data_IF_377579433639
#
_entry.id   IF_377579433639
#
_cell.length_a   1.000
_cell.length_b   1.000
_cell.length_c   1.000
_cell.angle_alpha   90.00
_cell.angle_beta   90.00
_cell.angle_gamma   90.00
#
_symmetry.space_group_name_H-M   'P 1'
#
loop_
_entity.id
_entity.type
_entity.pdbx_description
1 polymer ?
#
# COMPACT_ATOMS: atom_id res chain seq x y z
N UNK A 1 -88.18 -17.14 14.38
CA UNK A 1 -87.35 -17.98 14.37
C UNK A 1 -86.94 -18.07 12.73
N UNK A 2 -86.10 -17.22 12.08
CA UNK A 2 -85.35 -16.89 10.75
C UNK A 2 -83.99 -16.81 10.91
N UNK A 3 -83.35 -18.18 10.76
CA UNK A 3 -81.81 -18.02 10.59
C UNK A 3 -81.21 -17.32 9.47
N UNK A 4 -80.87 -16.01 9.50
CA UNK A 4 -79.44 -15.63 8.52
C UNK A 4 -78.28 -16.13 8.32
N UNK A 5 -78.03 -16.73 6.91
CA UNK A 5 -76.86 -17.71 6.01
C UNK A 5 -76.73 -16.00 5.70
N UNK A 6 -74.97 -16.15 6.42
CA UNK A 6 -73.78 -15.21 5.70
C UNK A 6 -73.34 -15.99 4.83
N UNK A 7 -73.45 -14.98 3.36
CA UNK A 7 -72.24 -15.75 2.14
C UNK A 7 -71.52 -15.27 2.45
N UNK A 8 -70.30 -15.58 2.54
CA UNK A 8 -68.57 -15.53 2.50
C UNK A 8 -68.32 -15.26 1.71
N UNK A 9 -67.87 -13.79 1.06
CA UNK A 9 -67.04 -13.33 -0.16
C UNK A 9 -65.93 -14.03 -0.53
N UNK A 10 -65.66 -15.38 -1.39
CA UNK A 10 -64.68 -16.01 -1.62
C UNK A 10 -63.50 -14.92 -2.90
N UNK A 11 -64.45 -13.64 -3.19
CA UNK A 11 -63.54 -13.08 -4.54
C UNK A 11 -62.27 -12.07 -3.87
N UNK A 12 -62.38 -11.98 -2.76
CA UNK A 12 -61.31 -11.34 -1.52
C UNK A 12 -59.81 -11.66 -1.62
N UNK A 13 -60.15 -13.29 -1.39
CA UNK A 13 -58.69 -13.86 -1.80
C UNK A 13 -57.87 -14.31 -3.16
N UNK A 14 -58.85 -14.49 -4.37
CA UNK A 14 -57.89 -14.35 -5.39
C UNK A 14 -57.58 -13.02 -5.74
N UNK A 15 -58.01 -12.15 -5.30
CA UNK A 15 -57.18 -10.63 -5.63
C UNK A 15 -55.90 -10.49 -4.82
N UNK A 16 -55.76 -10.97 -3.58
CA UNK A 16 -55.23 -10.65 -2.86
C UNK A 16 -53.08 -11.68 -2.85
N UNK A 17 -53.34 -13.01 -3.83
CA UNK A 17 -52.95 -13.73 -4.46
C UNK A 17 -52.10 -13.45 -5.78
N UNK A 18 -52.88 -12.62 -6.55
CA UNK A 18 -52.99 -12.01 -7.68
C UNK A 18 -51.75 -10.64 -7.96
N UNK A 19 -52.06 -10.01 -6.59
CA UNK A 19 -51.04 -8.85 -6.20
C UNK A 19 -49.72 -9.32 -5.61
N UNK A 20 -49.50 -10.13 -5.15
CA UNK A 20 -48.21 -10.90 -4.42
C UNK A 20 -47.46 -11.12 -5.49
N UNK A 21 -47.76 -11.81 -6.47
CA UNK A 21 -47.22 -12.04 -7.81
C UNK A 21 -46.52 -11.36 -8.71
N UNK A 22 -46.62 -10.24 -8.92
CA UNK A 22 -46.10 -8.92 -9.46
C UNK A 22 -45.19 -8.26 -8.71
N UNK A 23 -44.49 -8.58 -7.90
CA UNK A 23 -43.14 -8.00 -7.81
C UNK A 23 -42.26 -9.15 -7.43
N UNK A 24 -41.81 -10.25 -8.38
CA UNK A 24 -40.38 -10.46 -8.71
C UNK A 24 -39.76 -9.19 -9.57
N UNK A 25 -38.93 -8.94 -8.61
CA UNK A 25 -38.42 -7.57 -9.29
C UNK A 25 -36.85 -8.46 -9.84
N UNK A 26 -37.06 -8.21 -11.08
CA UNK A 26 -36.09 -8.68 -12.21
C UNK A 26 -34.49 -7.81 -11.47
N UNK A 27 -33.66 -9.24 -11.13
CA UNK A 27 -32.59 -8.54 -10.27
C UNK A 27 -31.53 -8.84 -11.87
N UNK A 28 -31.40 -7.33 -12.35
CA UNK A 28 -30.73 -7.11 -13.20
C UNK A 28 -29.35 -7.97 -13.00
N UNK A 29 -28.63 -8.60 -14.47
CA UNK A 29 -27.56 -9.56 -13.77
C UNK A 29 -26.28 -8.60 -13.50
N UNK A 30 -25.79 -8.54 -12.15
CA UNK A 30 -24.56 -7.71 -11.80
C UNK A 30 -23.64 -7.45 -12.86
N UNK A 31 -23.04 -6.61 -13.32
CA UNK A 31 -21.71 -6.33 -14.63
C UNK A 31 -20.88 -7.26 -14.34
N UNK A 32 -20.95 -7.95 -15.14
CA UNK A 32 -19.53 -9.14 -14.83
C UNK A 32 -18.27 -8.05 -14.88
N UNK A 33 -17.39 -8.61 -13.97
CA UNK A 33 -16.56 -8.06 -13.72
C UNK A 33 -15.74 -7.90 -15.34
N UNK A 34 -15.03 -6.92 -15.86
CA UNK A 34 -14.71 -6.51 -16.95
C UNK A 34 -12.85 -7.16 -16.77
N UNK A 35 -12.56 -7.68 -17.62
CA UNK A 35 -11.35 -8.68 -17.33
C UNK A 35 -10.11 -7.49 -16.82
N UNK A 36 -9.68 -7.94 -15.31
CA UNK A 36 -8.83 -7.51 -15.05
C UNK A 36 -7.21 -8.07 -16.15
N UNK A 37 -7.01 -7.02 -16.18
CA UNK A 37 -5.56 -6.87 -17.28
C UNK A 37 -4.32 -8.02 -16.81
N UNK A 38 -3.76 -8.90 -17.33
CA UNK A 38 -2.76 -9.53 -16.66
C UNK A 38 -1.96 -9.21 -15.17
N UNK A 39 -1.61 -9.64 -14.49
CA UNK A 39 -0.84 -9.53 -13.58
C UNK A 39 0.40 -9.33 -13.55
N UNK A 40 0.96 -8.21 -13.43
CA UNK A 40 2.07 -7.59 -14.01
C UNK A 40 3.28 -8.75 -13.26
N UNK A 41 4.02 -8.91 -13.68
CA UNK A 41 5.35 -9.60 -13.57
C UNK A 41 6.54 -8.48 -13.01
N UNK A 42 6.44 -8.35 -11.78
CA UNK A 42 7.65 -7.75 -10.85
C UNK A 42 8.57 -8.25 -11.06
N UNK A 43 9.00 -9.67 -11.21
CA UNK A 43 10.73 -9.77 -11.43
C UNK A 43 11.22 -9.70 -12.80
N UNK A 44 9.92 -9.04 -13.70
CA UNK A 44 10.57 -8.52 -15.01
C UNK A 44 10.27 -7.30 -14.86
N UNK A 45 9.71 -6.34 -14.59
CA UNK A 45 9.14 -5.22 -14.87
C UNK A 45 9.34 -4.52 -13.54
N UNK A 46 9.80 -2.99 -13.59
CA UNK A 46 10.14 -2.38 -12.57
C UNK A 46 8.56 -1.39 -11.81
N UNK A 47 8.52 -2.58 -10.46
CA UNK A 47 7.40 -2.12 -9.85
C UNK A 47 7.76 -1.10 -8.71
N UNK A 48 6.74 -0.40 -8.38
CA UNK A 48 6.35 0.49 -7.46
C UNK A 48 5.29 0.23 -6.69
N UNK A 49 4.71 0.00 -5.44
CA UNK A 49 3.88 0.30 -4.62
C UNK A 49 3.70 1.57 -3.77
N UNK A 50 2.74 2.30 -4.33
CA UNK A 50 2.02 3.53 -3.51
C UNK A 50 1.49 3.33 -2.51
N UNK A 51 1.54 3.39 -1.36
CA UNK A 51 0.53 3.16 -0.43
C UNK A 51 -0.05 4.40 0.39
N UNK A 52 -0.83 4.28 0.97
CA UNK A 52 -2.21 5.63 1.28
C UNK A 52 -2.32 4.93 2.92
N UNK A 53 -1.83 6.05 3.92
CA UNK A 53 -2.37 5.60 5.33
C UNK A 53 -3.65 6.23 5.50
N UNK A 54 -4.42 6.11 6.82
CA UNK A 54 -5.10 7.18 7.89
C UNK A 54 -6.52 7.34 7.44
N UNK A 55 -6.82 6.88 5.43
CA UNK A 55 -8.25 7.06 5.10
C UNK A 55 -8.86 5.86 5.67
N UNK A 56 -10.49 5.64 4.86
CA UNK A 56 -10.45 6.73 3.85
C UNK A 56 -10.80 8.32 4.56
N UNK A 57 -10.77 9.19 3.72
CA UNK A 57 -11.02 10.40 3.84
C UNK A 57 -11.80 11.10 3.07
N UNK A 58 -11.81 12.52 3.15
CA UNK A 58 -12.30 13.52 2.24
C UNK A 58 -11.59 13.88 0.75
N UNK A 59 -10.28 13.29 0.70
CA UNK A 59 -9.39 13.27 -0.68
C UNK A 59 -9.54 12.34 -1.06
N UNK A 60 -9.94 10.54 -1.00
CA UNK A 60 -9.79 9.84 -1.16
C UNK A 60 -10.24 9.40 -2.51
N UNK A 61 -11.49 9.59 -2.79
CA UNK A 61 -12.34 10.15 -3.59
C UNK A 61 -11.75 10.20 -5.13
N UNK A 62 -10.86 11.31 -4.63
CA UNK A 62 -9.88 12.02 -5.86
C UNK A 62 -8.83 11.42 -6.04
N UNK A 63 -8.10 10.43 -5.23
CA UNK A 63 -6.97 9.62 -5.58
C UNK A 63 -7.47 8.86 -6.30
N UNK A 64 -8.65 8.49 -6.35
CA UNK A 64 -8.71 7.24 -6.89
C UNK A 64 -8.93 7.16 -8.46
N UNK A 65 -9.75 8.32 -8.84
CA UNK A 65 -9.59 8.80 -9.80
C UNK A 65 -8.62 9.16 -10.92
N UNK A 66 -7.49 10.13 -10.10
CA UNK A 66 -6.04 10.01 -10.42
C UNK A 66 -5.07 8.97 -10.40
N UNK A 67 -5.39 7.64 -9.35
CA UNK A 67 -4.79 6.52 -10.09
C UNK A 67 -5.47 5.71 -11.16
N UNK A 68 -6.91 5.88 -11.55
CA UNK A 68 -7.45 5.07 -12.02
C UNK A 68 -6.60 5.67 -13.79
N UNK A 69 -7.20 6.93 -13.66
CA UNK A 69 -6.67 8.15 -14.62
C UNK A 69 -5.11 7.37 -15.54
N UNK A 70 -4.36 6.98 -14.65
CA UNK A 70 -2.92 6.92 -14.73
C UNK A 70 -2.98 5.12 -15.09
N UNK A 71 -3.99 4.57 -14.88
CA UNK A 71 -4.03 2.56 -15.04
C UNK A 71 -3.31 2.14 -13.58
N UNK A 72 -2.87 2.91 -12.65
CA UNK A 72 -2.29 2.68 -11.65
C UNK A 72 -3.24 1.71 -10.40
N UNK A 73 -2.35 0.70 -9.59
CA UNK A 73 -2.98 0.29 -8.03
C UNK A 73 -2.35 0.61 -7.61
N UNK A 74 -2.46 0.57 -6.11
CA UNK A 74 -2.60 1.30 -4.82
C UNK A 74 -2.93 0.04 -3.83
N UNK A 75 -1.89 0.39 -2.40
CA UNK A 75 -2.25 -0.16 -1.64
C UNK A 75 -2.97 0.98 -0.42
N UNK A 76 -4.04 0.78 0.39
CA UNK A 76 -4.65 1.74 0.92
C UNK A 76 -4.72 0.75 2.86
N UNK A 77 -4.01 1.64 3.97
CA UNK A 77 -3.99 1.29 5.20
C UNK A 77 -4.82 2.08 5.68
N UNK A 78 -6.52 1.30 6.04
CA UNK A 78 -7.30 2.35 6.82
C UNK A 78 -7.12 2.08 8.33
N UNK A 79 -7.41 3.24 9.19
CA UNK A 79 -8.78 3.47 9.92
C UNK A 79 -9.45 3.01 10.21
N UNK A 80 -10.08 1.57 10.94
CA UNK A 80 -11.02 1.18 11.25
C UNK A 80 -12.26 1.93 11.56
N UNK A 81 -12.23 3.23 12.33
CA UNK A 81 -13.12 4.22 12.68
C UNK A 81 -13.57 4.97 11.42
N UNK A 82 -12.86 5.28 10.46
CA UNK A 82 -13.04 5.94 9.46
C UNK A 82 -13.91 5.00 8.35
N UNK A 83 -13.80 3.89 8.38
CA UNK A 83 -14.91 2.63 7.56
C UNK A 83 -16.35 3.02 7.31
N UNK A 84 -16.99 3.59 8.13
CA UNK A 84 -18.55 4.11 8.56
C UNK A 84 -18.54 5.13 7.74
N UNK A 85 -19.71 4.74 7.13
CA UNK A 85 -20.23 6.23 5.99
C UNK A 85 -18.90 6.17 4.76
N UNK A 86 -18.27 5.58 4.59
CA UNK A 86 -17.31 5.67 3.10
C UNK A 86 -17.11 3.68 2.74
N UNK A 87 -18.04 3.59 3.40
CA UNK A 87 -18.23 1.88 2.49
C UNK A 87 -18.33 1.76 0.84
N UNK A 88 -18.75 2.86 0.11
CA UNK A 88 -18.97 3.16 -1.46
C UNK A 88 -17.41 3.44 -1.61
N UNK A 89 -16.65 4.23 -1.02
CA UNK A 89 -14.87 3.92 -1.35
C UNK A 89 -14.15 3.13 -1.17
N UNK A 90 -14.66 2.46 -0.21
CA UNK A 90 -13.66 0.97 0.38
C UNK A 90 -14.06 -0.35 -0.88
N UNK A 91 -15.47 0.22 -1.57
CA UNK A 91 -15.79 -0.91 -3.15
C UNK A 91 -15.39 -0.75 -4.15
N UNK A 92 -15.35 0.66 -3.91
CA UNK A 92 -14.34 1.11 -5.49
C UNK A 92 -12.86 0.80 -5.69
N UNK A 93 -12.37 0.83 -4.02
CA UNK A 93 -11.13 0.23 -4.34
C UNK A 93 -10.74 -0.68 -4.82
N UNK A 94 -11.69 -1.86 -4.13
CA UNK A 94 -11.80 -3.11 -4.63
C UNK A 94 -12.26 -3.50 -6.49
N UNK A 95 -12.87 -2.63 -6.44
CA UNK A 95 -13.65 -2.52 -7.89
C UNK A 95 -12.42 -2.35 -9.05
N UNK A 96 -11.85 -1.56 -8.63
CA UNK A 96 -10.69 -0.69 -9.21
C UNK A 96 -9.04 -1.42 -9.22
N UNK A 97 -9.28 -2.76 -8.19
CA UNK A 97 -7.78 -3.47 -8.27
C UNK A 97 -7.36 -3.04 -7.32
N UNK A 98 -7.03 -1.99 -6.37
CA UNK A 98 -6.55 -1.74 -5.56
C UNK A 98 -7.11 -2.01 -4.40
N UNK A 99 -5.66 -2.51 -3.16
CA UNK A 99 -5.86 -2.95 -1.97
C UNK A 99 -5.86 -2.57 -0.97
N UNK A 100 -7.09 -3.02 -0.14
CA UNK A 100 -7.48 -2.68 1.06
C UNK A 100 -6.60 -3.25 2.28
N UNK A 101 -5.73 -2.88 3.25
CA UNK A 101 -5.30 -3.36 4.28
C UNK A 101 -5.54 -2.66 5.63
N UNK A 102 -5.09 -3.36 6.85
CA UNK A 102 -5.55 -2.44 8.25
C UNK A 102 -4.31 -1.96 8.56
N UNK A 103 -5.02 -0.43 8.99
CA UNK A 103 -3.79 0.55 9.57
C UNK A 103 -4.31 0.72 11.58
N UNK A 104 -5.19 -0.52 11.92
CA UNK A 104 -5.66 -0.41 13.40
C UNK A 104 -7.23 0.40 13.27
N UNK A 105 -7.58 0.20 14.36
CA UNK A 105 -8.34 0.83 14.94
C UNK A 105 -8.90 2.56 14.93
N UNK A 106 -8.11 2.93 15.59
CA UNK A 106 -7.83 4.20 16.00
C UNK A 106 -6.57 5.11 16.31
N UNK A 107 -5.58 4.11 15.43
CA UNK A 107 -4.09 4.73 15.56
C UNK A 107 -3.71 4.88 16.47
N UNK A 108 -3.56 3.77 17.13
CA UNK A 108 -2.71 3.88 18.60
C UNK A 108 -1.32 3.06 18.36
N UNK A 109 -0.65 3.86 19.66
CA UNK A 109 1.15 3.46 19.99
C UNK A 109 0.80 2.07 19.88
N UNK A 110 0.87 0.89 19.15
CA UNK A 110 0.70 -0.12 19.24
C UNK A 110 1.58 -1.31 20.45
N UNK A 111 3.12 -0.64 20.09
CA UNK A 111 3.80 -0.72 21.64
C UNK A 111 3.14 -0.66 23.10
N UNK A 112 2.85 0.38 23.08
CA UNK A 112 2.15 0.63 24.97
C UNK A 112 0.96 -0.07 24.86
N UNK A 113 0.52 -0.82 23.74
CA UNK A 113 -0.76 -1.36 24.29
C UNK A 113 -0.59 -3.12 25.02
N UNK A 114 -1.47 -3.76 25.57
CA UNK A 114 -1.48 -4.83 25.66
C UNK A 114 -1.66 -5.74 24.64
N UNK A 115 -1.41 -6.93 24.66
CA UNK A 115 -1.50 -7.71 23.27
C UNK A 115 -3.09 -8.17 22.96
N UNK A 116 -3.85 -7.84 24.44
CA UNK A 116 -5.56 -8.17 24.28
C UNK A 116 -5.77 -6.91 23.64
N UNK A 117 -5.31 -5.89 23.91
CA UNK A 117 -5.58 -4.65 23.37
C UNK A 117 -5.34 -4.63 21.47
N UNK A 118 -4.32 -5.14 21.43
CA UNK A 118 -3.51 -4.88 19.86
C UNK A 118 -4.56 -6.09 18.94
N UNK A 119 -4.75 -7.00 19.31
CA UNK A 119 -5.68 -8.06 19.27
C UNK A 119 -7.36 -7.26 18.91
N UNK A 120 -7.50 -6.97 19.67
CA UNK A 120 -9.02 -5.85 19.30
C UNK A 120 -9.18 -5.27 18.33
N UNK A 121 -8.12 -3.65 18.66
CA UNK A 121 -7.84 -2.78 17.30
C UNK A 121 -7.88 -3.43 15.99
N UNK A 122 -7.18 -4.26 15.87
CA UNK A 122 -6.90 -5.51 14.42
C UNK A 122 -8.14 -5.76 13.98
N UNK A 123 -8.64 -6.63 14.84
CA UNK A 123 -9.87 -7.57 14.59
C UNK A 123 -11.25 -6.91 14.29
N UNK A 124 -11.60 -5.60 15.25
CA UNK A 124 -12.28 -4.59 14.88
C UNK A 124 -12.05 -4.11 13.12
N UNK A 125 -11.06 -3.82 13.24
CA UNK A 125 -10.94 -3.10 11.75
C UNK A 125 -10.99 -4.11 10.55
N UNK A 126 -10.59 -5.60 11.11
CA UNK A 126 -10.45 -6.42 9.80
C UNK A 126 -11.75 -6.81 9.54
N UNK A 127 -12.91 -6.92 10.40
CA UNK A 127 -14.23 -6.41 10.71
C UNK A 127 -15.17 -5.64 9.88
N UNK A 128 -14.62 -4.58 10.31
CA UNK A 128 -15.05 -3.27 9.54
C UNK A 128 -15.05 -3.30 7.91
N UNK A 129 -13.41 -3.12 7.61
CA UNK A 129 -13.11 -3.42 5.88
C UNK A 129 -13.34 -4.39 5.54
N UNK A 130 -13.82 -5.77 5.91
CA UNK A 130 -14.50 -6.90 5.20
C UNK A 130 -15.81 -6.54 5.01
N UNK A 131 -16.40 -5.77 6.17
CA UNK A 131 -18.41 -5.83 6.13
C UNK A 131 -18.61 -4.74 5.22
N UNK A 132 -17.49 -3.71 4.75
CA UNK A 132 -18.00 -2.95 4.32
C UNK A 132 -17.18 -3.04 2.43
N UNK A 133 -16.26 -3.66 1.91
CA UNK A 133 -15.48 -4.02 0.61
C UNK A 133 -15.75 -5.29 0.60
N UNK A 134 -16.47 -6.38 1.08
CA UNK A 134 -16.09 -8.24 1.02
C UNK A 134 -15.01 -8.87 0.99
N UNK A 135 -13.73 -8.36 1.33
CA UNK A 135 -12.62 -8.62 0.91
C UNK A 135 -12.17 -8.04 2.49
N UNK A 136 -11.55 -9.33 3.57
CA UNK A 136 -10.20 -9.46 4.21
C UNK A 136 -9.12 -8.97 4.37
N UNK A 137 -8.54 -7.87 5.23
CA UNK A 137 -7.28 -7.26 4.89
C UNK A 137 -6.35 -8.56 5.45
N UNK A 138 -5.48 -8.51 4.58
CA UNK A 138 -4.38 -9.64 4.64
C UNK A 138 -2.85 -9.57 5.62
N UNK A 139 -2.62 -8.19 5.75
CA UNK A 139 -1.84 -7.47 6.00
C UNK A 139 -1.95 -6.17 6.76
N UNK A 140 -1.08 -5.83 7.66
CA UNK A 140 -0.88 -5.14 8.83
C UNK A 140 -0.06 -3.99 8.58
N UNK A 141 -0.22 -2.82 8.61
CA UNK A 141 0.40 -1.57 8.71
C UNK A 141 0.10 -0.76 10.18
N UNK A 142 1.40 -1.20 11.43
CA UNK A 142 1.55 -0.36 12.13
C UNK A 142 1.33 1.18 12.42
N UNK A 143 0.56 1.69 13.01
CA UNK A 143 0.88 3.05 13.71
C UNK A 143 2.32 3.47 13.72
N UNK A 144 2.45 4.75 13.44
CA UNK A 144 3.98 5.38 13.69
C UNK A 144 5.05 4.25 13.15
N UNK A 145 4.91 3.44 12.70
CA UNK A 145 5.46 1.81 12.02
C UNK A 145 6.27 1.42 13.28
N UNK A 146 5.41 1.75 14.45
CA UNK A 146 5.95 1.35 15.58
C UNK A 146 5.54 0.03 15.71
N UNK A 147 6.39 -0.99 16.32
CA UNK A 147 5.99 -2.70 16.24
C UNK A 147 7.14 -3.27 17.34
N UNK A 148 6.82 -4.27 18.05
CA UNK A 148 7.96 -5.01 18.60
C UNK A 148 7.61 -6.56 18.07
N UNK A 149 8.07 -7.23 18.95
CA UNK A 149 8.10 -9.15 18.94
C UNK A 149 6.81 -9.20 19.12
N UNK A 150 6.42 -8.86 20.42
CA UNK A 150 5.49 -8.63 20.96
C UNK A 150 4.01 -8.59 19.93
N UNK A 151 3.99 -7.21 19.63
CA UNK A 151 3.28 -6.57 18.90
C UNK A 151 2.55 -7.18 17.42
N UNK A 152 3.87 -8.00 17.07
CA UNK A 152 3.88 -8.83 15.86
C UNK A 152 2.98 -10.42 16.20
N UNK A 153 3.60 -10.74 17.15
CA UNK A 153 2.54 -12.06 17.42
C UNK A 153 1.35 -11.91 18.22
N UNK A 154 0.58 -10.63 18.44
CA UNK A 154 -0.56 -10.08 18.48
C UNK A 154 -1.58 -9.71 17.51
N UNK A 155 -0.79 -8.90 16.36
CA UNK A 155 -1.38 -8.45 15.27
C UNK A 155 -1.66 -9.94 14.16
N UNK A 156 -0.57 -11.32 14.37
CA UNK A 156 -0.79 -12.36 13.70
C UNK A 156 -0.66 -12.43 11.97
N UNK A 157 -0.36 -11.18 11.87
CA UNK A 157 -0.54 -10.86 10.18
C UNK A 157 1.10 -10.64 9.35
N UNK A 158 1.61 -10.29 8.32
CA UNK A 158 2.54 -9.54 7.76
C UNK A 158 2.34 -7.95 8.00
N UNK A 159 3.48 -7.73 8.90
CA UNK A 159 3.80 -5.96 8.72
C UNK A 159 4.37 -5.40 7.96
N UNK A 160 3.29 -4.65 6.98
CA UNK A 160 4.04 -3.88 6.04
C UNK A 160 4.77 -2.64 6.45
N UNK A 161 5.87 -2.47 6.32
CA UNK A 161 6.23 -0.81 6.69
C UNK A 161 6.83 -0.37 5.27
N UNK A 162 7.67 0.60 5.30
CA UNK A 162 8.16 1.33 3.85
C UNK A 162 9.63 1.44 3.74
N UNK A 163 10.37 2.09 2.51
CA UNK A 163 11.19 1.92 1.85
C UNK A 163 11.74 3.58 1.36
N UNK A 164 10.03 3.98 1.18
CA UNK A 164 10.24 5.96 1.39
C UNK A 164 9.06 5.95 1.79
N UNK A 165 9.58 7.19 3.23
CA UNK A 165 8.89 8.11 3.74
C UNK A 165 8.43 9.06 2.86
N UNK A 166 7.25 9.62 2.15
CA UNK A 166 7.37 10.84 1.28
C UNK A 166 7.45 12.05 2.53
N UNK A 167 7.27 11.87 4.31
CA UNK A 167 6.85 12.98 5.09
C UNK A 167 5.86 14.18 4.84
N UNK A 168 4.67 13.76 4.26
CA UNK A 168 3.85 14.05 3.91
C UNK A 168 3.11 14.92 5.04
N UNK A 169 2.84 13.91 5.92
CA UNK A 169 2.85 14.41 7.70
C UNK A 169 3.03 15.53 8.21
N UNK A 170 4.61 15.56 7.57
CA UNK A 170 4.99 16.71 8.50
C UNK A 170 5.35 18.22 7.73
N UNK A 171 5.92 18.13 6.54
CA UNK A 171 5.79 18.95 6.00
C UNK A 171 4.90 19.81 5.19
N UNK A 172 3.66 18.69 4.52
CA UNK A 172 2.15 19.40 3.94
C UNK A 172 2.69 20.11 2.82
N UNK A 173 3.41 19.74 1.99
CA UNK A 173 4.46 20.62 0.66
C UNK A 173 3.88 19.72 -0.36
N UNK A 174 3.25 20.10 -1.10
CA UNK A 174 3.33 19.27 -2.73
C UNK A 174 4.32 19.31 -3.31
N UNK A 175 4.94 19.89 -3.88
CA UNK A 175 6.45 20.39 -4.19
C UNK A 175 7.37 19.15 -3.48
N UNK A 176 7.61 18.96 -1.93
CA UNK A 176 8.19 18.12 -1.45
C UNK A 176 8.02 16.56 -1.67
N UNK A 177 6.33 16.77 -1.30
CA UNK A 177 5.63 15.38 -2.19
C UNK A 177 5.87 14.88 -3.38
N UNK A 178 5.98 15.56 -4.52
CA UNK A 178 6.30 15.17 -5.44
C UNK A 178 8.29 14.90 -5.59
N UNK A 179 9.08 15.87 -5.09
CA UNK A 179 10.26 15.72 -5.22
C UNK A 179 10.65 13.67 -5.17
N UNK A 180 10.33 13.76 -3.31
CA UNK A 180 10.71 12.34 -2.86
C UNK A 180 10.05 11.19 -3.57
N UNK A 181 8.25 11.52 -3.79
CA UNK A 181 7.64 10.68 -4.29
C UNK A 181 8.07 10.32 -5.72
N UNK A 182 9.36 11.44 -6.47
CA UNK A 182 9.30 10.89 -7.73
C UNK A 182 11.00 10.14 -7.86
N UNK A 183 11.99 10.92 -7.17
CA UNK A 183 12.84 10.55 -7.11
C UNK A 183 13.56 9.52 -6.36
N UNK A 184 12.98 9.14 -4.93
CA UNK A 184 13.34 8.29 -4.52
C UNK A 184 13.06 6.62 -4.25
N UNK A 185 12.38 6.77 -4.88
CA UNK A 185 11.30 5.32 -5.17
C UNK A 185 12.53 4.25 -5.93
N UNK A 186 12.64 3.13 -5.57
CA UNK A 186 13.20 1.93 -6.59
C UNK A 186 12.57 0.98 -6.92
N UNK A 187 13.16 0.08 -7.59
CA UNK A 187 12.37 -1.32 -7.83
C UNK A 187 12.52 -2.21 -7.34
N UNK A 188 11.00 -2.61 -6.67
CA UNK A 188 10.23 -3.32 -5.21
C UNK A 188 10.20 -2.72 -4.17
N UNK A 189 10.21 -1.32 -4.02
CA UNK A 189 9.85 -0.01 -3.22
C UNK A 189 8.16 -0.09 -2.55
N UNK A 190 8.57 0.35 -1.38
CA UNK A 190 6.80 0.48 -1.02
C UNK A 190 7.49 1.89 -0.91
N UNK A 191 6.26 3.42 -1.06
CA UNK A 191 6.13 4.14 -0.68
C UNK A 191 5.26 5.16 0.21
N UNK A 192 5.30 5.42 1.35
CA UNK A 192 4.23 5.88 2.53
C UNK A 192 3.98 7.32 1.92
N UNK A 193 2.30 7.25 1.90
CA UNK A 193 1.84 8.54 1.90
C UNK A 193 0.70 8.89 2.53
N UNK A 194 -0.04 9.67 2.83
CA UNK A 194 -1.72 9.82 3.44
C UNK A 194 -2.55 10.72 2.57
N UNK A 195 -3.70 9.45 2.50
CA UNK A 195 -4.70 10.32 1.50
C UNK A 195 -5.86 11.45 2.36
N UNK A 196 -5.33 11.34 3.70
CA UNK A 196 -5.93 12.57 4.92
C UNK A 196 -5.49 13.88 4.49
N UNK A 197 -4.21 14.34 3.73
CA UNK A 197 -3.80 15.56 3.46
C UNK A 197 -3.85 16.19 1.83
N UNK A 198 -4.64 17.09 1.89
CA UNK A 198 -4.42 17.68 0.36
C UNK A 198 -3.43 17.74 -0.10
N UNK A 199 -2.48 18.30 0.06
CA UNK A 199 -1.10 18.29 -0.27
C UNK A 199 -0.32 17.01 -0.33
N UNK A 200 -0.76 16.09 0.14
CA UNK A 200 -0.48 14.68 -0.40
C UNK A 200 -0.87 14.41 -1.72
N UNK A 201 -2.56 13.99 -2.22
CA UNK A 201 -3.21 14.04 -2.52
C UNK A 201 -2.77 14.65 -3.96
N UNK A 202 -2.48 16.24 -3.73
CA UNK A 202 -2.50 17.19 -4.83
C UNK A 202 -1.15 16.73 -5.80
N UNK A 203 -0.28 16.15 -5.11
CA UNK A 203 1.03 15.84 -5.17
C UNK A 203 0.99 14.65 -6.25
N UNK A 204 0.12 13.78 -6.27
CA UNK A 204 -0.16 12.03 -6.18
C UNK A 204 0.17 12.21 -8.54
N UNK A 205 -0.89 13.44 -9.09
CA UNK A 205 -0.75 13.10 -10.60
C UNK A 205 0.46 13.49 -10.83
N UNK A 206 1.58 13.97 -10.39
CA UNK A 206 3.02 14.46 -11.02
C UNK A 206 3.72 13.42 -10.22
N UNK A 207 3.69 13.05 -9.21
CA UNK A 207 4.07 11.24 -8.99
C UNK A 207 4.52 10.53 -9.77
N UNK A 208 3.12 10.05 -10.20
CA UNK A 208 2.34 9.30 -10.90
C UNK A 208 3.74 9.23 -12.58
N UNK A 209 2.91 10.81 -12.89
CA UNK A 209 3.56 10.94 -14.39
C UNK A 209 4.98 10.74 -14.03
N UNK A 210 6.10 11.16 -12.81
CA UNK A 210 7.54 11.18 -13.12
C UNK A 210 8.07 9.90 -12.94
N UNK A 211 7.06 8.77 -12.30
CA UNK A 211 7.53 7.13 -12.00
C UNK A 211 7.34 6.66 -12.89
N UNK A 212 6.53 6.74 -14.06
CA UNK A 212 6.16 6.61 -15.16
C UNK A 212 7.52 6.92 -16.08
N UNK A 213 7.94 8.21 -16.34
CA UNK A 213 8.80 8.60 -17.13
C UNK A 213 9.98 7.71 -16.55
N UNK A 214 10.14 7.12 -15.22
CA UNK A 214 10.95 6.18 -14.54
C UNK A 214 11.10 5.01 -14.97
N UNK A 215 10.10 4.44 -15.77
CA UNK A 215 9.98 3.41 -16.12
C UNK A 215 8.70 2.38 -15.45
N UNK A 216 8.30 3.11 -14.25
CA UNK A 216 7.75 2.15 -13.42
C UNK A 216 6.05 1.71 -13.47
N UNK A 217 5.84 0.75 -13.08
CA UNK A 217 4.46 0.49 -13.06
C UNK A 217 4.17 0.20 -11.44
N UNK A 218 2.77 0.83 -11.64
CA UNK A 218 1.85 0.82 -10.17
C UNK A 218 1.43 -0.45 -9.86
N UNK A 219 1.50 -0.87 -8.91
CA UNK A 219 1.04 -2.59 -8.18
C UNK A 219 0.58 -1.98 -6.90
N UNK A 220 -0.15 -3.60 -6.39
CA UNK A 220 -0.28 -3.19 -4.73
C UNK A 220 0.64 -3.99 -3.82
N UNK A 221 0.69 -4.48 -2.70
CA UNK A 221 1.93 -4.53 -1.88
C UNK A 221 1.82 -5.93 -2.30
N UNK A 222 0.91 -6.90 -2.74
CA UNK A 222 0.26 -8.38 -2.51
C UNK A 222 1.14 -8.64 -3.78
N UNK A 223 1.19 -7.49 -4.86
CA UNK A 223 1.77 -7.46 -6.51
C UNK A 223 3.02 -7.51 -6.12
N UNK A 224 3.56 -6.65 -5.64
CA UNK A 224 4.88 -5.87 -5.49
C UNK A 224 5.90 -7.46 -4.25
N UNK A 225 5.13 -8.16 -4.22
CA UNK A 225 5.25 -9.29 -3.10
C UNK A 225 5.17 -10.84 -3.94
N UNK A 226 5.01 -11.06 -5.14
CA UNK A 226 4.38 -11.63 -5.77
C UNK A 226 5.74 -12.64 -5.74
N UNK A 227 4.98 -14.52 -5.63
CA UNK A 227 5.99 -15.10 -5.73
C UNK A 227 6.86 -15.20 -3.92
N UNK A 228 6.67 -14.30 -2.79
CA UNK A 228 7.73 -14.78 -1.89
C UNK A 228 5.93 -14.85 -1.08
N UNK A 229 6.07 -16.04 0.07
CA UNK A 229 4.84 -15.67 1.00
C UNK A 229 5.75 -14.88 2.11
N UNK A 230 4.53 -13.89 2.80
CA UNK A 230 4.66 -13.30 3.80
C UNK A 230 4.51 -14.02 5.26
N UNK A 231 5.05 -13.55 6.03
CA UNK A 231 5.02 -14.48 6.97
C UNK A 231 4.31 -13.02 8.35
N UNK A 232 3.62 -13.70 8.87
CA UNK A 232 2.84 -13.08 10.18
C UNK A 232 4.01 -12.94 10.84
N UNK A 233 3.58 -11.64 11.48
CA UNK A 233 4.50 -10.91 12.50
C UNK A 233 5.79 -10.60 12.07
N UNK A 234 6.26 -10.73 10.98
CA UNK A 234 7.56 -10.31 10.04
C UNK A 234 7.52 -8.81 9.41
N UNK A 235 8.80 -7.92 9.51
CA UNK A 235 8.12 -6.62 8.99
C UNK A 235 8.56 -6.94 7.81
N UNK A 236 7.85 -5.91 6.89
CA UNK A 236 8.39 -5.78 5.13
C UNK A 236 8.52 -4.20 5.23
N UNK A 237 10.04 -3.73 4.56
CA UNK A 237 10.13 -2.65 4.18
C UNK A 237 9.70 -2.73 2.13
N UNK A 238 10.29 -3.55 1.97
CA UNK A 238 10.46 -3.41 -0.07
C UNK A 238 10.63 -5.02 -0.12
N UNK A 239 10.11 -5.45 -1.01
CA UNK A 239 10.28 -6.70 -2.06
C UNK A 239 12.09 -6.59 -2.36
N UNK A 240 12.43 -7.62 -1.99
CA UNK A 240 13.61 -8.68 -2.23
C UNK A 240 13.59 -8.86 -3.99
N UNK A 241 14.79 -8.09 -4.71
CA UNK A 241 14.95 -7.65 -5.98
C UNK A 241 16.63 -8.95 -5.88
N UNK A 242 15.94 -10.42 -7.02
CA UNK A 242 17.18 -10.68 -7.57
C UNK A 242 17.99 -9.23 -7.98
N UNK A 243 19.27 -9.55 -7.82
CA UNK A 243 20.16 -8.94 -8.23
C UNK A 243 20.05 -9.03 -10.07
N UNK A 244 20.29 -8.33 -10.80
CA UNK A 244 20.26 -8.87 -12.68
C UNK A 244 21.79 -9.34 -12.43
N UNK A 245 21.60 -10.67 -12.83
CA UNK A 245 22.97 -11.11 -13.15
C UNK A 245 24.23 -10.56 -14.29
N UNK A 246 25.17 -10.48 -13.57
CA UNK A 246 26.21 -10.03 -14.29
C UNK A 246 26.08 -9.93 -15.59
N UNK A 247 25.84 -9.30 -16.89
CA UNK A 247 25.70 -9.15 -18.28
C UNK A 247 27.47 -10.07 -18.79
N UNK A 248 27.51 -10.91 -18.85
CA UNK A 248 28.83 -11.87 -19.39
C UNK A 248 29.25 -10.76 -20.19
N UNK A 249 30.86 -10.45 -19.31
CA UNK A 249 31.83 -10.18 -19.75
C UNK A 249 31.52 -9.91 -21.91
N UNK A 250 31.69 -9.53 -22.49
CA UNK A 250 31.71 -9.56 -24.00
C UNK A 250 33.22 -10.06 -23.94
N UNK A 251 33.77 -11.01 -24.82
CA UNK A 251 35.34 -12.01 -24.75
C UNK A 251 35.92 -10.04 -24.97
N UNK A 252 36.88 -9.88 -24.39
CA UNK A 252 37.78 -9.28 -24.99
C UNK A 252 38.50 -9.58 -26.15
N UNK A 253 38.06 -8.75 -27.43
CA UNK A 253 39.11 -9.15 -28.81
C UNK A 253 40.52 -9.42 -28.37
N UNK A 254 40.98 -10.84 -28.75
CA UNK A 254 42.80 -10.99 -28.45
C UNK A 254 43.43 -9.77 -29.22
N UNK A 255 44.26 -9.39 -28.45
CA UNK A 255 45.08 -7.97 -29.19
C UNK A 255 46.38 -9.05 -29.80
N UNK A 256 46.38 -9.09 -31.23
CA UNK A 256 47.41 -9.21 -32.15
C UNK A 256 48.16 -7.89 -32.46
N UNK A 257 49.25 -8.77 -31.84
CA UNK A 257 50.54 -7.62 -31.80
C UNK A 257 51.86 -8.33 -31.26
N UNK A 258 52.51 -8.56 -32.24
CA UNK A 258 54.09 -8.91 -32.17
C UNK A 258 54.80 -7.92 -31.67
N UNK A 259 55.73 -8.28 -30.57
CA UNK A 259 56.85 -7.81 -29.36
C UNK A 259 57.71 -7.40 -30.93
N UNK A 260 58.38 -6.19 -30.51
CA UNK A 260 59.95 -5.68 -31.16
C UNK A 260 60.09 -4.60 -29.97
N UNK A 261 61.15 -4.15 -29.66
CA UNK A 261 61.52 -3.03 -28.92
C UNK A 261 62.67 -3.43 -27.34
N UNK A 262 63.79 -3.47 -27.41
CA UNK A 262 64.57 -4.00 -26.78
C UNK A 262 64.65 -2.99 -25.66
N UNK A 263 65.69 -3.45 -24.70
CA UNK A 263 65.66 -2.72 -23.10
C UNK A 263 66.73 -1.52 -23.00
N UNK A 264 66.14 -0.22 -22.62
CA UNK A 264 67.35 0.61 -22.13
C UNK A 264 66.88 1.08 -20.55
N UNK A 265 68.23 0.79 -19.74
CA UNK A 265 68.80 0.70 -18.10
C UNK A 265 68.64 2.22 -17.96
N UNK A 266 68.32 2.27 -16.80
CA UNK A 266 68.88 3.74 -15.58
C UNK A 266 67.60 3.72 -14.81
N UNK A 267 68.18 4.38 -13.88
CA UNK A 267 67.73 4.25 -11.88
C UNK A 267 66.99 4.95 -11.80
N UNK A 268 66.63 4.76 -10.44
CA UNK A 268 66.19 5.36 -9.20
C UNK A 268 65.54 6.30 -8.97
N UNK A 269 64.64 5.99 -7.65
CA UNK A 269 63.69 7.26 -7.17
C UNK A 269 62.76 6.59 -6.25
N UNK A 270 63.33 6.41 -4.43
CA UNK A 270 62.01 6.77 -3.85
C UNK A 270 60.86 6.31 -3.53
N UNK A 271 60.58 5.99 -2.33
CA UNK A 271 59.40 4.96 -1.65
C UNK A 271 58.59 6.26 -1.32
N UNK A 272 56.83 5.90 -2.27
CA UNK A 272 55.97 6.64 -2.31
C UNK A 272 54.89 6.01 -1.42
N UNK A 273 54.23 6.71 -0.21
CA UNK A 273 53.80 6.64 1.50
C UNK A 273 52.29 5.74 0.25
N UNK A 274 51.72 5.13 1.16
CA UNK A 274 50.55 4.50 0.94
C UNK A 274 49.33 5.55 2.03
N UNK A 275 48.52 5.18 0.84
CA UNK A 275 47.23 5.85 1.27
C UNK A 275 46.69 5.11 2.72
N UNK A 276 46.40 5.25 3.73
CA UNK A 276 45.62 4.95 4.90
C UNK A 276 44.13 5.03 4.83
N UNK A 277 43.66 3.50 3.91
CA UNK A 277 41.80 4.03 4.42
C UNK A 277 41.70 3.57 5.54
N UNK A 278 41.06 4.69 6.15
CA UNK A 278 39.81 5.04 7.08
C UNK A 278 38.67 3.90 7.27
N UNK A 279 38.68 3.70 8.64
CA UNK A 279 36.83 2.86 8.81
C UNK A 279 35.61 3.40 7.74
N UNK A 280 35.11 2.95 7.91
CA UNK A 280 33.49 3.32 6.93
C UNK A 280 32.84 3.85 8.56
N UNK A 281 31.95 4.67 8.02
CA UNK A 281 31.33 5.73 8.94
C UNK A 281 30.16 4.69 9.38
N UNK A 282 29.60 4.86 10.93
CA UNK A 282 28.54 4.45 11.64
C UNK A 282 27.47 4.84 10.64
N UNK A 283 26.38 3.95 10.62
CA UNK A 283 25.30 4.34 10.10
C UNK A 283 24.40 5.30 11.05
N UNK A 284 23.70 6.39 10.59
CA UNK A 284 22.60 7.35 11.30
C UNK A 284 21.95 6.31 12.40
N UNK A 285 22.08 6.14 13.76
CA UNK A 285 21.31 5.91 14.87
C UNK A 285 19.42 6.62 14.84
N UNK A 286 18.57 5.98 14.28
CA UNK A 286 17.37 6.81 14.76
C UNK A 286 16.63 7.03 15.91
N UNK A 287 17.22 7.98 16.77
CA UNK A 287 16.54 8.75 17.89
C UNK A 287 15.17 9.23 17.39
N UNK A 288 14.16 8.35 18.28
CA UNK A 288 12.93 9.55 18.20
C UNK A 288 12.72 10.46 19.34
N UNK A 289 13.24 11.85 18.58
CA UNK A 289 12.84 13.24 19.60
C UNK A 289 11.49 13.70 18.74
N UNK A 290 10.46 13.40 19.35
CA UNK A 290 9.38 14.68 19.71
C UNK A 290 7.97 14.28 20.43
N UNK A 291 7.87 14.34 21.28
CA UNK A 291 7.18 14.43 22.36
C UNK A 291 5.63 14.72 21.99
N UNK A 292 4.08 14.32 21.72
CA UNK A 292 3.52 14.93 20.83
C UNK A 292 2.80 15.95 21.58
N UNK A 293 2.28 17.46 21.02
CA UNK A 293 1.85 18.30 21.86
C UNK A 293 -0.03 17.56 21.53
N UNK A 294 -0.48 17.30 22.62
CA UNK A 294 -1.73 16.79 23.33
C UNK A 294 -2.91 18.06 22.57
N UNK A 295 -4.30 17.56 21.75
CA UNK A 295 -5.25 18.30 21.17
C UNK A 295 -6.16 19.13 22.69
N UNK A 296 -5.92 20.50 23.01
CA UNK A 296 -6.48 20.81 23.84
C UNK A 296 -7.99 20.72 23.76
N UNK A 297 -8.68 20.43 24.00
CA UNK A 297 -10.07 20.16 24.24
C UNK A 297 -10.82 21.48 23.76
N UNK A 298 -11.87 21.18 23.79
CA UNK A 298 -12.63 22.49 23.24
C UNK A 298 -13.74 22.72 24.33
N UNK A 299 -13.60 24.19 24.99
CA UNK A 299 -14.24 24.78 26.33
C UNK A 299 -15.68 24.88 26.26
N UNK A 300 -16.39 24.46 27.12
CA UNK A 300 -18.03 24.26 27.02
C UNK A 300 -18.69 25.45 26.97
#
# INVERSE_FOLDING_TARGET
MLAAFACEDTNGRERQTARQRAAVKTISPSPTPTPTAPPVDCMKAKCVALTFDDGPGEHTARLLDDLKAAGGRATFFMLGQNVAGNEALLKRMVQEGHEVANHSWSHPEMTELSSSAVRAEVQRTNDAIQAASGVRPTMFRPPYGATDARVGRAVAMPQILWSVDSLDWQHRSVSTNIRIGTSEPESGGIVLFHDIHPASVDAIPQVLSGLKRRGFTFVTVSQIFQGQTLKPGHQYLQAERPLPKPKPASPSGTPSGSPSGTPSSGPSGGPGRAPSGGPPSPSPSWTPSATPLAPSAPAS
#
